data_IF_119772869642
#
_entry.id   IF_119772869642
#
_cell.length_a   1.000
_cell.length_b   1.000
_cell.length_c   1.000
_cell.angle_alpha   90.00
_cell.angle_beta   90.00
_cell.angle_gamma   90.00
#
_symmetry.space_group_name_H-M   'P 1'
#
loop_
_entity.id
_entity.type
_entity.pdbx_description
1 polymer ?
#
# COMPACT_ATOMS: atom_id res chain seq x y z
N UNK A 1 -5.71 13.97 7.63
CA UNK A 1 -4.69 12.51 7.30
C UNK A 1 -5.08 11.74 5.85
N UNK A 2 -6.18 11.68 6.21
CA UNK A 2 -7.18 10.85 4.52
C UNK A 2 -6.04 11.74 3.06
N UNK A 3 -6.29 12.85 2.78
CA UNK A 3 -5.60 13.59 1.45
C UNK A 3 -4.20 13.36 1.79
N UNK A 4 -3.09 13.22 2.78
CA UNK A 4 -2.05 13.02 2.98
C UNK A 4 -1.72 11.61 2.34
N UNK A 5 -2.48 10.29 2.79
CA UNK A 5 -1.93 9.58 2.70
C UNK A 5 -2.60 9.36 0.72
N UNK A 6 -3.44 9.99 0.22
CA UNK A 6 -4.14 9.91 -0.69
C UNK A 6 -2.56 10.93 -1.67
N UNK A 7 -1.93 11.48 -1.13
CA UNK A 7 -0.87 12.15 -2.14
C UNK A 7 0.76 11.51 -1.99
N UNK A 8 0.65 10.69 -0.91
CA UNK A 8 1.47 9.20 -1.11
C UNK A 8 1.34 8.91 -1.82
N UNK A 9 0.44 7.91 -1.96
CA UNK A 9 -0.70 6.72 -2.89
C UNK A 9 -0.02 7.61 -4.34
N UNK A 10 -0.32 8.74 -4.45
CA UNK A 10 -0.22 9.17 -6.41
C UNK A 10 1.45 9.28 -6.33
N UNK A 11 1.61 10.17 -5.32
CA UNK A 11 3.49 9.44 -5.77
C UNK A 11 4.07 8.63 -5.62
N UNK A 12 4.08 7.54 -5.29
CA UNK A 12 4.64 6.71 -5.07
C UNK A 12 4.21 4.88 -5.72
N UNK A 13 2.73 5.08 -6.26
CA UNK A 13 2.20 4.23 -6.70
C UNK A 13 2.69 4.36 -8.40
N UNK A 14 3.54 3.35 -8.49
CA UNK A 14 3.31 3.23 -10.39
C UNK A 14 2.43 1.74 -10.93
N UNK A 15 1.45 2.61 -11.54
CA UNK A 15 0.35 1.95 -12.07
C UNK A 15 1.43 0.65 -13.13
N UNK A 16 1.12 -0.77 -12.75
CA UNK A 16 1.44 -1.52 -13.81
C UNK A 16 0.61 -1.76 -15.06
N UNK A 17 1.71 -2.26 -16.17
CA UNK A 17 0.92 -2.23 -17.26
C UNK A 17 0.36 -3.71 -17.26
N UNK A 18 -1.01 -3.43 -17.57
CA UNK A 18 -1.75 -4.78 -18.06
C UNK A 18 -2.21 -4.75 -19.29
N UNK A 19 -1.68 -4.49 -20.46
CA UNK A 19 -2.20 -4.14 -21.65
C UNK A 19 -3.79 -4.88 -22.41
N UNK A 20 -3.46 -6.61 -21.83
CA UNK A 20 -4.44 -6.96 -21.90
C UNK A 20 -5.58 -7.10 -21.59
N UNK A 21 -5.52 -7.09 -20.56
CA UNK A 21 -6.77 -6.50 -19.39
C UNK A 21 -7.16 -5.25 -19.61
N UNK A 22 -6.46 -3.84 -20.47
CA UNK A 22 -7.27 -2.93 -20.55
C UNK A 22 -7.82 -2.94 -21.97
N UNK A 23 -7.15 -3.69 -22.80
CA UNK A 23 -7.67 -4.16 -23.92
C UNK A 23 -9.12 -4.47 -23.58
N UNK A 24 -9.09 -5.52 -22.86
CA UNK A 24 -10.48 -6.43 -22.95
C UNK A 24 -11.61 -5.18 -21.97
N UNK A 25 -10.61 -4.18 -21.16
CA UNK A 25 -12.38 -3.32 -20.22
C UNK A 25 -12.53 -2.69 -21.87
N UNK A 26 -11.38 -2.25 -23.01
CA UNK A 26 -12.29 -1.14 -23.50
C UNK A 26 -12.59 -1.71 -24.56
N UNK A 27 -12.54 -2.83 -25.14
CA UNK A 27 -13.38 -3.32 -26.11
C UNK A 27 -15.08 -3.89 -25.32
N UNK A 28 -15.67 -4.28 -24.07
CA UNK A 28 -16.37 -4.52 -23.28
C UNK A 28 -16.81 -3.18 -23.05
N UNK A 29 -16.11 -1.66 -22.95
CA UNK A 29 -17.12 -0.56 -23.08
C UNK A 29 -17.48 0.05 -24.23
N UNK A 30 -17.03 -0.23 -24.94
CA UNK A 30 -17.16 0.06 -26.41
C UNK A 30 -18.23 -0.84 -26.89
N UNK A 31 -18.43 -2.17 -26.78
CA UNK A 31 -19.76 -3.27 -27.36
C UNK A 31 -20.86 -2.45 -26.32
N UNK A 32 -20.95 -2.02 -25.15
CA UNK A 32 -22.08 -1.10 -24.20
C UNK A 32 -22.23 0.15 -24.53
N UNK A 33 -21.35 1.00 -24.96
CA UNK A 33 -21.35 1.75 -25.72
C UNK A 33 -22.24 1.91 -26.81
N UNK A 34 -22.27 0.98 -28.08
CA UNK A 34 -22.44 1.09 -29.68
C UNK A 34 -24.09 0.29 -29.61
N UNK A 35 -24.34 -0.58 -28.03
CA UNK A 35 -25.51 -1.56 -28.90
C UNK A 35 -26.89 -1.17 -27.99
N UNK A 36 -26.84 -0.10 -26.89
CA UNK A 36 -28.65 0.17 -26.07
C UNK A 36 -28.72 1.17 -26.20
N UNK A 37 -29.87 1.58 -25.68
CA UNK A 37 -31.15 2.20 -25.82
C UNK A 37 -30.22 3.47 -24.67
N UNK A 38 -31.00 5.11 -25.11
CA UNK A 38 -30.06 5.77 -24.24
C UNK A 38 -30.07 5.87 -22.94
N UNK A 39 -30.84 5.29 -22.22
CA UNK A 39 -31.16 5.23 -20.42
C UNK A 39 -30.64 4.32 -20.03
N UNK A 40 -30.22 3.15 -20.39
CA UNK A 40 -29.90 1.70 -20.10
C UNK A 40 -28.11 1.97 -20.45
N UNK A 41 -27.93 2.73 -21.26
CA UNK A 41 -26.10 2.98 -21.55
C UNK A 41 -26.06 4.25 -20.62
N UNK A 42 -26.64 5.06 -19.84
CA UNK A 42 -26.34 5.59 -19.06
C UNK A 42 -26.40 5.34 -17.29
N UNK A 43 -27.09 4.08 -17.23
CA UNK A 43 -26.70 3.74 -16.33
C UNK A 43 -25.75 2.83 -16.06
N UNK A 44 -25.35 2.31 -17.19
CA UNK A 44 -24.29 1.56 -17.28
C UNK A 44 -22.85 2.09 -17.33
N UNK A 45 -22.94 3.27 -18.03
CA UNK A 45 -21.83 3.82 -18.08
C UNK A 45 -21.18 4.75 -16.71
N UNK A 46 -22.74 4.93 -15.32
CA UNK A 46 -22.87 5.49 -14.44
C UNK A 46 -22.19 3.81 -13.39
N UNK A 47 -22.44 3.19 -13.48
CA UNK A 47 -22.03 1.89 -12.84
C UNK A 47 -20.44 1.78 -12.79
N UNK A 48 -19.65 1.69 -14.00
CA UNK A 48 -18.26 1.66 -14.39
C UNK A 48 -17.63 2.70 -13.84
N UNK A 49 -18.40 3.95 -13.70
CA UNK A 49 -17.45 5.32 -13.11
C UNK A 49 -17.10 4.89 -11.21
N UNK A 50 -18.68 4.56 -11.29
CA UNK A 50 -19.03 4.17 -9.46
C UNK A 50 -18.02 3.23 -9.15
N UNK A 51 -17.68 1.92 -10.19
CA UNK A 51 -16.43 0.66 -9.44
C UNK A 51 -15.42 1.29 -9.77
N UNK A 52 -14.72 2.07 -11.03
CA UNK A 52 -13.76 3.03 -10.76
C UNK A 52 -13.52 3.72 -9.58
N UNK A 53 -14.37 4.67 -8.70
CA UNK A 53 -14.14 5.04 -7.91
C UNK A 53 -14.46 4.37 -6.35
N UNK A 54 -15.14 3.42 -6.12
CA UNK A 54 -14.66 2.24 -5.38
C UNK A 54 -13.72 1.89 -5.11
N UNK A 55 -13.23 1.45 -6.46
CA UNK A 55 -11.66 0.37 -6.27
C UNK A 55 -10.44 1.92 -5.75
N UNK A 56 -10.70 2.73 -6.50
CA UNK A 56 -9.63 3.80 -5.85
C UNK A 56 -9.84 3.99 -4.39
N UNK A 57 -10.65 4.37 -3.97
CA UNK A 57 -11.27 4.20 -2.72
C UNK A 57 -10.90 3.22 -1.81
N UNK A 58 -10.76 1.61 -2.18
CA UNK A 58 -10.26 0.75 -1.66
C UNK A 58 -8.63 0.67 -1.53
N UNK A 59 -8.07 0.80 -2.67
CA UNK A 59 -6.15 1.14 -2.99
C UNK A 59 -6.26 2.27 -2.27
N UNK A 60 -6.74 3.04 -1.70
CA UNK A 60 -6.24 4.04 -0.83
C UNK A 60 -6.33 3.28 0.77
N UNK A 61 -7.58 2.69 0.89
CA UNK A 61 -7.58 2.46 2.17
C UNK A 61 -6.44 1.04 2.45
N UNK A 62 -6.42 0.47 1.47
CA UNK A 62 -5.70 -0.48 1.83
C UNK A 62 -3.87 -0.59 2.08
N UNK A 63 -3.73 0.88 0.95
CA UNK A 63 -2.19 1.77 1.35
C UNK A 63 -2.07 2.00 2.58
N UNK A 64 -3.37 3.04 3.15
CA UNK A 64 -3.36 3.21 4.66
C UNK A 64 -3.08 2.27 5.35
N UNK A 65 -3.71 1.11 5.31
CA UNK A 65 -3.39 0.10 6.17
C UNK A 65 -2.13 -0.39 6.33
N UNK A 66 -1.69 -0.48 4.90
CA UNK A 66 -0.05 -1.09 5.16
C UNK A 66 0.71 -0.15 5.56
N UNK A 67 0.37 1.03 5.51
CA UNK A 67 1.82 1.84 5.96
C UNK A 67 1.69 2.05 7.62
N UNK A 68 0.30 1.82 8.00
CA UNK A 68 -0.02 1.68 9.65
C UNK A 68 0.90 0.20 9.94
N UNK A 69 1.08 -0.38 9.17
CA UNK A 69 1.26 -2.00 9.25
C UNK A 69 2.97 -1.92 9.67
N UNK A 70 3.38 -1.29 8.72
CA UNK A 70 5.09 -1.13 8.34
C UNK A 70 5.53 -0.27 9.30
N UNK A 71 4.94 0.98 10.20
CA UNK A 71 5.04 2.16 10.69
C UNK A 71 5.60 1.03 12.43
N UNK A 72 4.27 0.58 12.62
CA UNK A 72 4.17 -0.77 13.50
C UNK A 72 5.33 -1.52 13.64
N UNK A 73 5.78 -2.32 12.37
CA UNK A 73 6.92 -2.95 12.42
C UNK A 73 8.39 -2.32 12.49
N UNK A 74 8.16 -1.27 12.48
CA UNK A 74 9.51 -0.27 12.15
C UNK A 74 9.59 0.15 13.65
N UNK A 75 8.45 0.75 14.63
CA UNK A 75 8.43 1.27 16.04
C UNK A 75 9.06 -0.08 16.50
N UNK A 76 8.46 -1.39 16.50
CA UNK A 76 8.72 -2.27 17.27
C UNK A 76 9.76 -3.12 16.86
N UNK A 77 10.64 -3.05 15.75
CA UNK A 77 12.55 -2.95 15.67
C UNK A 77 13.18 -1.97 16.12
N UNK A 78 12.42 -0.70 16.66
CA UNK A 78 13.28 0.03 17.14
C UNK A 78 13.20 0.60 18.68
N UNK A 79 12.36 -0.64 19.51
CA UNK A 79 12.31 -0.56 20.91
C UNK A 79 13.64 -1.28 21.62
N UNK A 80 14.13 -2.24 20.58
CA UNK A 80 15.96 -2.84 21.20
C UNK A 80 16.67 -1.77 20.79
N UNK A 81 17.03 -1.19 21.54
CA UNK A 81 19.03 -1.11 21.27
C UNK A 81 19.13 -1.76 20.05
N UNK A 82 19.65 -1.42 19.33
CA UNK A 82 21.04 -2.69 17.80
C UNK A 82 21.92 -3.11 18.67
N UNK A 83 21.54 -4.95 18.85
CA UNK A 83 22.32 -5.31 19.08
C UNK A 83 23.71 -4.99 19.21
N UNK A 84 24.87 -4.75 20.13
CA UNK A 84 25.65 -4.02 20.19
C UNK A 84 26.95 -5.39 20.54
N UNK A 85 27.05 -6.17 20.19
CA UNK A 85 28.48 -7.06 19.84
C UNK A 85 29.56 -6.47 20.79
N UNK A 86 29.68 -5.53 20.76
CA UNK A 86 30.72 -4.23 20.96
C UNK A 86 30.91 -4.76 22.58
N UNK A 87 29.70 -4.09 22.49
CA UNK A 87 28.93 -3.74 24.36
C UNK A 87 28.68 -5.17 24.89
N UNK A 88 28.26 -6.02 24.46
CA UNK A 88 28.11 -7.66 25.17
C UNK A 88 29.54 -7.82 25.25
N UNK A 89 30.71 -8.00 24.59
CA UNK A 89 32.05 -8.12 24.85
C UNK A 89 32.51 -7.11 25.71
N UNK A 90 32.12 -6.22 26.13
CA UNK A 90 32.54 -4.99 26.98
C UNK A 90 32.47 -5.52 28.27
N UNK A 91 31.25 -6.07 28.76
CA UNK A 91 30.18 -6.37 29.67
C UNK A 91 30.72 -7.72 29.90
N UNK A 92 31.21 -8.68 28.88
CA UNK A 92 31.64 -10.10 28.99
C UNK A 92 33.00 -9.34 30.04
N UNK A 93 33.67 -8.89 29.76
CA UNK A 93 35.28 -9.04 29.80
C UNK A 93 35.31 -7.88 31.55
N UNK A 94 34.15 -7.12 31.85
CA UNK A 94 33.88 -6.49 32.81
C UNK A 94 33.84 -7.69 33.96
N UNK A 95 32.46 -8.60 33.39
CA UNK A 95 32.52 -9.58 34.26
C UNK A 95 33.33 -10.71 34.86
N UNK A 96 34.65 -10.41 33.35
CA UNK A 96 35.57 -11.57 34.20
C UNK A 96 36.47 -10.91 35.07
N UNK A 97 36.57 -9.49 34.87
CA UNK A 97 37.96 -9.01 35.58
C UNK A 97 37.43 -8.64 37.07
N UNK A 98 35.63 -8.93 37.52
CA UNK A 98 35.27 -8.48 38.54
C UNK A 98 35.27 -9.86 39.27
N UNK A 99 35.52 -10.79 38.80
CA UNK A 99 35.71 -12.54 39.07
C UNK A 99 37.03 -12.71 39.69
N UNK A 100 37.93 -12.28 38.84
CA UNK A 100 39.66 -12.45 38.98
C UNK A 100 40.43 -11.58 40.03
N UNK A 101 39.42 -10.31 40.28
CA UNK A 101 40.14 -9.83 41.35
C UNK A 101 39.43 -9.82 42.84
#
# INVERSE_FOLDING_TARGET
MYEYMRGLQRQFFKEPDFPELRQEIKEIHQELTEGKAKPERRSLLKLVDLEAELRDEVSLASFAAGFRLAWGIIAELNTEPPYSFAEEEERRMEQQQRRDD
#
